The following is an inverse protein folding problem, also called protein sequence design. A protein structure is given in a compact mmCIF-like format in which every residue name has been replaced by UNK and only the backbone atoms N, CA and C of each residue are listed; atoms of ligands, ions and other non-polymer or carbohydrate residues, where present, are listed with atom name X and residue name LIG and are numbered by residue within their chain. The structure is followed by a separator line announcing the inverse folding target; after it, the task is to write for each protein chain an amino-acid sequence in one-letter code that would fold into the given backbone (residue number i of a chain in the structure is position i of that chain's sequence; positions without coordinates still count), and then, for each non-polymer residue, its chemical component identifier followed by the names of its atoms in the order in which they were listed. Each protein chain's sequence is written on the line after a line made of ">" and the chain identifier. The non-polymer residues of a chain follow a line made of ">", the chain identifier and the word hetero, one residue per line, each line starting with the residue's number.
data_IF_022410416802
#
_entry.id   IF_022410416802
#
_cell.length_a   1.000
_cell.length_b   1.000
_cell.length_c   1.000
_cell.angle_alpha   90.00
_cell.angle_beta   90.00
_cell.angle_gamma   90.00
#
_symmetry.space_group_name_H-M   'P 1'
#
loop_
_entity.id
_entity.type
_entity.pdbx_description
1 polymer ?
#
# COMPACT_ATOMS: atom_id res chain seq x y z
N UNK A 1 -27.33 2.20 -19.22
CA UNK A 1 -26.82 0.77 -19.82
C UNK A 1 -25.31 1.11 -20.73
N UNK A 2 -24.56 1.87 -19.81
CA UNK A 2 -23.17 1.71 -20.78
C UNK A 2 -22.13 1.68 -19.65
N UNK A 3 -21.71 0.67 -19.20
CA UNK A 3 -20.65 0.29 -18.64
C UNK A 3 -19.52 0.15 -19.74
N UNK A 4 -18.73 1.04 -19.95
CA UNK A 4 -17.32 0.80 -20.77
C UNK A 4 -16.21 0.21 -20.51
N UNK A 5 -15.82 -1.05 -20.39
CA UNK A 5 -14.98 -1.67 -19.92
C UNK A 5 -13.77 -0.88 -20.38
N UNK A 6 -12.52 -0.53 -19.80
CA UNK A 6 -11.29 0.14 -19.67
C UNK A 6 -10.49 -0.79 -20.71
N UNK A 7 -9.75 0.03 -22.04
CA UNK A 7 -8.71 -0.58 -22.55
C UNK A 7 -7.33 -1.02 -21.92
N UNK A 8 -7.40 -2.19 -22.41
CA UNK A 8 -5.84 -2.36 -21.37
C UNK A 8 -4.62 -1.31 -21.76
N UNK A 9 -4.92 -0.69 -22.81
CA UNK A 9 -3.70 0.96 -22.69
C UNK A 9 -4.47 1.30 -21.24
N UNK A 10 -5.64 1.94 -21.01
CA UNK A 10 -6.11 3.06 -19.82
C UNK A 10 -5.55 2.25 -18.97
N UNK A 11 -5.69 0.81 -18.59
CA UNK A 11 -5.33 -0.17 -17.23
C UNK A 11 -4.12 -0.22 -16.62
N UNK A 12 -2.50 0.00 -18.07
CA UNK A 12 -1.47 0.33 -18.01
C UNK A 12 -1.39 1.56 -17.13
N UNK A 13 -1.59 2.50 -17.97
CA UNK A 13 -1.61 4.19 -17.79
C UNK A 13 -2.11 4.26 -16.00
N UNK A 14 -2.99 3.70 -15.86
CA UNK A 14 -3.59 3.70 -14.42
C UNK A 14 -2.56 3.39 -13.49
N UNK A 15 -2.65 2.03 -13.68
CA UNK A 15 -0.84 1.11 -12.82
C UNK A 15 0.21 1.92 -12.59
N UNK A 16 0.69 2.55 -13.47
CA UNK A 16 1.89 3.07 -13.62
C UNK A 16 1.80 4.54 -12.71
N UNK A 17 0.64 5.75 -12.88
CA UNK A 17 0.20 6.16 -12.44
C UNK A 17 0.11 5.96 -10.50
N UNK A 18 -0.50 4.93 -10.57
CA UNK A 18 -0.55 4.54 -9.20
C UNK A 18 1.00 4.21 -8.54
N UNK A 19 1.62 3.66 -8.99
CA UNK A 19 3.10 3.44 -8.90
C UNK A 19 3.94 4.57 -8.57
N UNK A 20 4.12 5.61 -9.34
CA UNK A 20 4.68 6.50 -9.43
C UNK A 20 3.76 7.88 -8.57
N UNK A 21 2.73 7.47 -7.77
CA UNK A 21 1.88 8.31 -7.00
C UNK A 21 1.84 9.66 -7.25
N UNK A 22 1.28 9.67 -9.22
CA UNK A 22 1.29 10.62 -10.06
C UNK A 22 -0.46 11.28 -10.17
N UNK A 23 -1.52 10.35 -9.43
CA UNK A 23 -2.75 11.05 -9.39
C UNK A 23 -3.11 12.45 -8.55
N UNK A 24 -3.86 13.49 -9.07
CA UNK A 24 -4.13 14.60 -7.80
C UNK A 24 -5.23 14.13 -6.92
N UNK A 25 -5.80 14.88 -6.41
CA UNK A 25 -6.54 13.81 -5.22
C UNK A 25 -8.09 13.81 -6.38
N UNK A 26 -8.59 14.56 -7.34
CA UNK A 26 -9.91 14.74 -8.13
C UNK A 26 -9.03 13.35 -9.35
N UNK A 27 -8.63 13.10 -9.83
CA UNK A 27 -8.36 12.25 -10.79
C UNK A 27 -8.32 11.04 -9.71
N UNK A 28 -8.24 10.89 -8.74
CA UNK A 28 -8.15 9.86 -7.86
C UNK A 28 -9.57 9.50 -7.74
N UNK A 29 -10.24 10.35 -7.04
CA UNK A 29 -11.88 10.26 -7.21
C UNK A 29 -12.53 8.97 -8.24
N UNK A 30 -12.00 9.71 -9.80
CA UNK A 30 -12.61 9.01 -10.92
C UNK A 30 -12.11 7.72 -11.26
N UNK A 31 -11.10 7.30 -10.28
CA UNK A 31 -10.02 6.04 -10.61
C UNK A 31 -10.95 4.82 -9.89
N UNK A 32 -11.08 5.38 -8.40
CA UNK A 32 -11.66 4.53 -7.31
C UNK A 32 -12.88 3.65 -8.10
N UNK A 33 -13.83 3.95 -8.81
CA UNK A 33 -14.52 2.91 -9.32
C UNK A 33 -14.51 2.08 -10.35
N UNK A 34 -12.91 2.13 -11.19
CA UNK A 34 -12.00 1.59 -12.29
C UNK A 34 -10.97 0.47 -11.94
N UNK A 35 -10.69 0.25 -10.48
CA UNK A 35 -9.58 -0.03 -10.03
C UNK A 35 -9.94 -2.35 -9.60
N UNK A 36 -11.94 -2.00 -9.80
CA UNK A 36 -11.77 -3.26 -10.15
C UNK A 36 -11.62 -3.99 -11.58
N UNK A 37 -11.07 -3.11 -12.49
CA UNK A 37 -11.08 -3.83 -14.10
C UNK A 37 -9.67 -3.91 -14.22
N UNK A 38 -8.68 -3.27 -13.54
CA UNK A 38 -7.40 -3.62 -13.46
C UNK A 38 -6.89 -4.71 -12.64
N UNK A 39 -8.06 -5.61 -12.10
CA UNK A 39 -7.27 -6.65 -11.21
C UNK A 39 -6.95 -6.34 -9.72
N UNK A 40 -7.29 -5.68 -9.57
CA UNK A 40 -7.21 -4.54 -8.19
C UNK A 40 -8.27 -4.43 -7.20
N UNK A 41 -9.32 -5.46 -7.70
CA UNK A 41 -10.62 -5.72 -7.55
C UNK A 41 -10.85 -6.45 -6.39
N UNK A 42 -9.83 -7.83 -6.38
CA UNK A 42 -10.07 -8.90 -5.47
C UNK A 42 -9.47 -9.04 -4.18
N UNK A 43 -8.72 -7.90 -3.20
CA UNK A 43 -8.47 -8.33 -2.13
C UNK A 43 -8.12 -7.37 -1.80
N UNK A 44 -8.61 -6.06 -1.79
CA UNK A 44 -8.14 -5.05 -1.19
C UNK A 44 -9.79 -4.03 -0.28
N UNK A 45 -11.12 -3.67 -1.29
CA UNK A 45 -11.67 -3.42 -0.51
C UNK A 45 -13.44 -4.31 -0.94
N UNK A 46 -14.15 -5.44 -0.36
CA UNK A 46 -15.74 -5.75 -0.43
C UNK A 46 -16.46 -4.40 0.31
N UNK A 47 -16.66 -3.42 -0.18
CA UNK A 47 -16.66 -2.67 0.80
C UNK A 47 -18.35 -3.03 0.43
N UNK A 48 -19.38 -3.33 1.57
CA UNK A 48 -20.57 -3.02 1.25
C UNK A 48 -21.63 -1.53 0.60
N UNK A 49 -21.15 -0.88 0.86
CA UNK A 49 -21.30 0.56 0.16
C UNK A 49 -19.85 1.21 0.42
N UNK A 50 -19.89 2.74 -0.54
CA UNK A 50 -19.17 3.05 -0.20
C UNK A 50 -18.79 4.12 0.77
N UNK A 51 -20.38 4.12 1.44
CA UNK A 51 -20.80 5.30 2.56
C UNK A 51 -19.87 4.36 4.07
N UNK A 52 -19.36 2.96 4.02
CA UNK A 52 -19.17 2.04 4.92
C UNK A 52 -17.98 2.92 5.57
N UNK A 53 -17.88 2.69 6.93
CA UNK A 53 -16.95 2.97 7.69
C UNK A 53 -15.34 2.37 6.78
N UNK A 54 -15.13 1.21 6.65
CA UNK A 54 -14.13 1.07 5.90
C UNK A 54 -13.69 1.27 4.72
N UNK A 55 -14.80 1.86 3.90
CA UNK A 55 -14.51 2.63 2.44
C UNK A 55 -13.67 4.05 3.02
N UNK A 56 -14.05 4.97 4.18
CA UNK A 56 -13.66 6.18 4.55
C UNK A 56 -12.25 5.57 5.04
N UNK A 57 -11.99 4.64 5.66
CA UNK A 57 -10.37 4.08 6.02
C UNK A 57 -9.94 3.94 5.12
N UNK A 58 -10.39 3.86 4.14
CA UNK A 58 -9.69 3.20 2.72
C UNK A 58 -9.05 4.53 2.33
N UNK A 59 -9.71 5.52 1.92
CA UNK A 59 -9.90 6.98 1.77
C UNK A 59 -9.30 7.84 2.48
N UNK A 60 -9.04 7.78 3.57
CA UNK A 60 -8.28 7.90 4.39
C UNK A 60 -6.71 7.32 4.50
N UNK A 61 -6.55 6.40 4.26
CA UNK A 61 -4.97 5.65 4.10
C UNK A 61 -5.11 5.90 2.66
N UNK A 62 -5.36 6.00 1.38
CA UNK A 62 -4.65 6.58 0.48
C UNK A 62 -4.33 7.85 0.89
N UNK A 63 -5.15 8.92 1.08
CA UNK A 63 -4.89 10.30 1.27
C UNK A 63 -3.70 10.72 2.16
N UNK A 64 -3.47 9.67 3.27
CA UNK A 64 -2.13 9.95 4.36
C UNK A 64 -0.53 10.26 3.00
N UNK A 65 -1.00 9.14 2.18
CA UNK A 65 0.82 9.09 1.41
C UNK A 65 0.83 10.19 0.74
N UNK A 66 0.05 11.56 0.48
CA UNK A 66 0.21 12.79 0.00
C UNK A 66 0.88 13.54 1.50
N UNK A 67 0.90 13.31 2.78
CA UNK A 67 1.46 13.69 3.79
C UNK A 67 2.67 13.28 3.94
N UNK A 68 3.37 12.05 3.25
CA UNK A 68 4.85 11.47 3.53
C UNK A 68 5.84 12.41 3.18
N UNK A 69 7.24 12.60 3.76
CA UNK A 69 8.56 13.10 3.29
C UNK A 69 7.99 12.86 1.55
N UNK A 70 8.14 13.59 1.04
CA UNK A 70 8.81 13.27 -0.46
C UNK A 70 9.80 12.18 -0.89
N UNK A 71 10.83 11.99 -0.05
CA UNK A 71 11.93 10.93 0.20
C UNK A 71 11.70 9.79 0.57
N UNK A 72 10.75 9.71 1.53
CA UNK A 72 10.47 8.35 1.93
C UNK A 72 11.00 6.97 1.61
N UNK A 73 10.47 6.81 -0.06
CA UNK A 73 10.67 5.74 -0.47
C UNK A 73 12.31 5.97 -0.15
N UNK A 74 13.69 6.44 -0.07
CA UNK A 74 14.83 6.56 0.45
C UNK A 74 15.49 6.27 1.71
N UNK A 75 14.75 6.28 3.06
CA UNK A 75 14.74 6.17 4.11
C UNK A 75 15.67 4.83 4.20
N UNK A 76 16.62 5.21 5.30
CA UNK A 76 17.71 3.94 5.57
C UNK A 76 17.12 2.91 6.15
N UNK A 77 17.32 1.53 5.92
CA UNK A 77 17.00 0.55 6.11
C UNK A 77 17.23 0.75 7.92
N UNK A 78 18.32 0.78 8.10
CA UNK A 78 18.33 1.07 9.98
C UNK A 78 17.07 1.81 10.16
N UNK A 79 16.80 2.89 9.48
CA UNK A 79 15.27 4.23 10.09
C UNK A 79 14.06 2.98 9.88
N UNK A 80 14.00 2.07 9.13
CA UNK A 80 12.68 1.44 8.47
C UNK A 80 12.84 0.49 9.87
N UNK A 81 13.92 0.00 10.28
CA UNK A 81 13.84 -0.74 11.65
C UNK A 81 13.88 -0.73 12.82
N UNK A 82 14.16 0.65 12.91
CA UNK A 82 14.13 1.17 14.12
C UNK A 82 12.12 1.69 14.33
N UNK A 83 11.54 1.97 12.72
CA UNK A 83 10.23 2.70 12.85
C UNK A 83 9.45 1.18 12.96
N UNK A 84 9.90 -0.12 12.81
CA UNK A 84 9.40 -1.12 12.77
C UNK A 84 9.60 -1.65 14.35
N UNK A 85 10.54 -1.58 15.25
CA UNK A 85 10.08 -1.91 16.29
C UNK A 85 9.27 -0.83 16.93
N UNK A 86 9.05 0.70 16.91
CA UNK A 86 8.47 1.45 17.61
C UNK A 86 6.64 1.14 17.55
N UNK A 87 6.65 0.77 15.99
CA UNK A 87 5.34 0.04 15.45
C UNK A 87 4.66 -1.21 16.76
N UNK A 88 5.56 -1.72 17.16
CA UNK A 88 5.52 -3.24 17.36
C UNK A 88 5.76 -3.25 19.69
N UNK A 89 5.57 -1.61 19.88
CA UNK A 89 6.03 -1.31 20.94
C UNK A 89 4.57 -1.18 21.67
N UNK A 90 4.07 -1.88 23.12
CA UNK A 90 2.99 -1.53 23.47
C UNK A 90 2.93 -0.84 23.75
N UNK A 91 4.16 0.30 24.68
CA UNK A 91 3.69 1.20 25.51
C UNK A 91 3.94 2.43 24.28
N UNK A 92 4.10 2.44 23.06
CA UNK A 92 4.00 3.50 21.99
C UNK A 92 1.97 3.66 21.92
N UNK A 93 1.91 4.88 21.96
CA UNK A 93 0.40 5.14 22.19
C UNK A 93 0.13 6.94 21.14
N UNK A 94 0.58 6.66 19.95
CA UNK A 94 0.72 7.43 19.06
C UNK A 94 -0.09 7.07 17.98
N UNK A 95 -1.39 7.17 17.64
CA UNK A 95 -2.03 6.83 16.41
C UNK A 95 -1.32 7.51 15.19
N UNK A 96 -1.41 8.77 14.70
CA UNK A 96 -0.92 9.22 13.58
C UNK A 96 0.20 8.79 13.28
N UNK A 97 1.52 8.75 14.45
CA UNK A 97 3.35 8.06 13.70
C UNK A 97 3.00 6.04 13.88
N UNK A 98 1.90 5.60 14.15
CA UNK A 98 1.63 4.33 13.21
C UNK A 98 0.97 4.54 12.43
N UNK A 99 0.51 5.21 11.81
CA UNK A 99 -0.03 4.86 10.28
C UNK A 99 0.58 5.71 9.50
N UNK A 100 1.95 6.58 9.76
CA UNK A 100 3.14 6.96 9.19
C UNK A 100 3.90 5.66 8.58
N UNK A 101 4.02 5.21 10.18
CA UNK A 101 4.78 3.75 10.01
C UNK A 101 4.81 2.93 8.87
N UNK A 102 2.93 2.43 9.53
CA UNK A 102 2.32 1.77 8.39
C UNK A 102 2.40 1.73 7.49
N UNK A 103 2.34 2.32 6.73
CA UNK A 103 2.42 3.20 5.39
C UNK A 103 4.03 3.07 4.78
N UNK A 104 4.92 3.57 5.70
CA UNK A 104 6.45 3.43 5.31
C UNK A 104 7.01 2.43 5.50
N UNK A 105 6.24 1.43 5.96
CA UNK A 105 6.93 -0.14 6.18
C UNK A 105 6.08 -0.99 4.06
N UNK A 106 5.11 -0.10 4.32
CA UNK A 106 4.37 -0.50 2.74
C UNK A 106 5.29 -0.79 1.99
N UNK A 107 5.82 0.67 1.12
CA UNK A 107 6.44 1.39 1.01
C UNK A 107 7.97 0.43 0.59
N UNK A 108 8.71 0.36 1.60
CA UNK A 108 9.70 -0.22 1.42
C UNK A 108 9.76 -1.22 1.13
N UNK A 109 9.23 -2.24 1.25
CA UNK A 109 8.79 -3.61 0.04
C UNK A 109 9.36 -4.45 0.32
N UNK A 110 9.50 -4.92 1.49
CA UNK A 110 10.98 -6.15 1.88
C UNK A 110 10.47 -7.30 2.65
N UNK A 111 11.13 -8.24 2.84
CA UNK A 111 9.89 -9.08 3.61
C UNK A 111 10.41 -9.04 5.44
N UNK A 112 11.46 -8.34 5.60
CA UNK A 112 11.63 -7.71 6.91
C UNK A 112 10.24 -6.20 7.31
N UNK A 113 9.60 -6.07 6.71
CA UNK A 113 8.69 -5.18 6.33
C UNK A 113 7.39 -5.32 6.93
N UNK A 114 7.28 -6.52 5.54
CA UNK A 114 6.13 -7.48 5.63
C UNK A 114 5.83 -8.34 6.87
N UNK A 115 6.85 -8.81 7.59
CA UNK A 115 6.88 -9.46 8.53
C UNK A 115 6.29 -8.40 10.03
N UNK A 116 7.14 -7.30 9.98
CA UNK A 116 6.68 -6.37 11.31
C UNK A 116 5.24 -6.09 10.72
N UNK A 117 4.67 -5.60 9.44
CA UNK A 117 3.23 -5.73 9.53
C UNK A 117 2.35 -6.87 9.66
N UNK A 118 2.85 -8.14 9.43
CA UNK A 118 1.88 -9.39 9.76
C UNK A 118 1.70 -9.26 11.41
N UNK A 119 2.81 -9.46 11.85
CA UNK A 119 3.12 -9.01 13.29
C UNK A 119 1.82 -8.00 13.82
N UNK A 120 2.23 -7.27 13.65
CA UNK A 120 1.10 -5.93 13.85
C UNK A 120 0.08 -5.91 13.42
N UNK A 121 -0.59 -6.36 12.79
CA UNK A 121 -2.23 -6.76 12.14
C UNK A 121 -2.62 -7.87 13.45
N UNK A 122 -1.50 -8.92 13.96
CA UNK A 122 -2.30 -9.41 15.30
C UNK A 122 -2.03 -9.24 16.68
N UNK A 123 -1.54 -7.63 16.83
CA UNK A 123 -1.52 -7.27 18.07
C UNK A 123 -2.08 -5.83 17.85
N UNK A 124 -2.58 -5.50 17.22
CA UNK A 124 -3.16 -3.78 16.91
C UNK A 124 -4.86 -4.12 17.41
N UNK A 125 -5.01 -3.58 18.32
CA UNK A 125 -5.85 -3.32 19.47
C UNK A 125 -6.92 -2.59 18.57
N UNK A 126 -6.62 -1.30 17.62
CA UNK A 126 -7.47 -0.14 17.15
C UNK A 126 -8.08 -0.76 15.65
N UNK A 127 -9.30 -0.65 16.06
CA UNK A 127 -9.81 -1.35 14.03
C UNK A 127 -9.96 -0.37 13.06
N UNK A 128 -8.74 0.81 13.12
CA UNK A 128 -8.41 1.41 12.10
C UNK A 128 -7.57 1.38 11.78
N UNK A 129 -6.36 0.87 12.72
CA UNK A 129 -5.11 0.98 12.04
C UNK A 129 -4.69 -0.82 11.35
N UNK A 130 -5.55 -1.70 12.75
CA UNK A 130 -5.64 -3.06 11.92
C UNK A 130 -6.26 -2.96 10.46
N UNK A 131 -6.70 -2.32 9.89
CA UNK A 131 -7.60 -2.03 8.72
C UNK A 131 -6.54 -1.38 7.79
N UNK A 132 -5.60 -0.45 8.31
CA UNK A 132 -4.65 -0.53 7.86
C UNK A 132 -3.68 -0.74 7.41
N UNK A 133 -3.24 -1.63 8.75
CA UNK A 133 -2.18 -2.67 8.26
C UNK A 133 -2.41 -4.15 7.32
N UNK A 134 -3.95 -4.33 7.13
CA UNK A 134 -3.99 -4.95 6.21
C UNK A 134 -4.01 -4.56 4.95
N UNK A 135 -4.12 -3.54 4.66
CA UNK A 135 -3.93 -2.55 3.54
C UNK A 135 -2.53 -2.14 3.00
N UNK A 136 -1.35 -2.28 3.90
CA UNK A 136 0.04 -1.73 4.06
C UNK A 136 0.58 -3.21 3.38
N UNK A 137 0.06 -4.68 3.97
CA UNK A 137 0.22 -5.65 4.06
C UNK A 137 0.55 -6.30 2.54
N UNK A 138 -0.62 -5.85 1.76
CA UNK A 138 -1.19 -6.33 0.55
C UNK A 138 0.01 -5.32 -0.13
N UNK A 139 -0.40 -3.81 -0.28
CA UNK A 139 1.00 -2.69 -0.65
C UNK A 139 2.01 -3.46 -0.85
N UNK A 140 2.96 -3.94 0.41
CA UNK A 140 4.12 -4.36 0.67
C UNK A 140 4.68 -5.93 0.25
N UNK A 141 3.47 -6.75 -0.06
CA UNK A 141 3.68 -7.76 -1.13
C UNK A 141 3.63 -7.23 -2.51
N UNK A 142 3.15 -6.42 -3.30
CA UNK A 142 2.95 -6.13 -4.50
C UNK A 142 4.45 -5.16 -4.98
N UNK A 143 5.10 -4.48 -3.75
CA UNK A 143 6.54 -3.98 -4.36
C UNK A 143 7.50 -4.91 -3.90
N UNK A 144 7.73 -5.89 -2.98
CA UNK A 144 8.24 -6.88 -2.86
C UNK A 144 8.10 -8.05 -4.18
N UNK A 145 7.09 -8.29 -4.81
CA UNK A 145 6.95 -8.94 -6.12
C UNK A 145 7.62 -7.85 -7.90
N UNK A 146 7.49 -6.59 -7.17
CA UNK A 146 8.43 -5.93 -8.26
C UNK A 146 9.67 -5.68 -8.22
N UNK A 147 10.35 -5.63 -6.99
CA UNK A 147 11.75 -5.55 -7.16
C UNK A 147 12.09 -7.28 -7.51
N UNK A 148 11.79 -8.02 -7.65
CA UNK A 148 11.69 -9.76 -8.00
C UNK A 148 12.03 -9.70 -9.71
N UNK A 149 10.50 -8.80 -10.42
CA UNK A 149 10.96 -9.01 -11.28
C UNK A 149 11.48 -7.77 -12.41
N UNK A 150 12.23 -6.93 -11.69
CA UNK A 150 13.08 -6.02 -12.56
C UNK A 150 14.70 -6.51 -12.23
N UNK A 151 14.83 -7.40 -11.37
CA UNK A 151 16.26 -7.90 -11.32
C UNK A 151 16.20 -8.91 -12.85
N UNK A 152 17.04 -8.86 -13.91
CA UNK A 152 17.22 -9.24 -15.39
C UNK A 152 17.60 -10.70 -14.47
N UNK A 153 16.96 -11.45 -14.89
CA UNK A 153 17.59 -13.43 -14.51
C UNK A 153 18.83 -13.09 -15.89
N UNK A 154 19.78 -12.80 -14.92
CA UNK A 154 21.47 -13.34 -15.84
C UNK A 154 21.12 -14.93 -15.78
N UNK A 155 20.46 -15.52 -16.94
CA UNK A 155 20.61 -16.94 -17.10
C UNK A 155 21.76 -17.17 -17.66
N UNK A 156 22.97 -17.85 -16.71
CA UNK A 156 24.23 -18.03 -16.96
C UNK A 156 24.07 -19.49 -17.37
N UNK A 157 24.26 -18.92 -18.75
CA UNK A 157 24.89 -19.89 -19.95
C UNK A 157 25.93 -20.60 -19.59
N UNK A 158 26.15 -21.42 -18.92
CA UNK A 158 27.26 -22.15 -19.12
C UNK A 158 27.18 -23.23 -20.22
N UNK A 159 28.67 -23.28 -20.94
CA UNK A 159 28.58 -23.66 -22.47
C UNK A 159 28.68 -24.88 -22.38
#
# INVERSE_FOLDING_TARGET
>A
MYQTSLSEADKEEIKRKLQNSEFSSEEFEEIIPLLPELGLSGQIFGFDSPDSPQAQMATDYIKYHSKLPADYEKLPVEEIKEKGRLLLDPLFNDLENRKEIIILLAHHGSIESLEILQNYFEIAQAEELKFWTFLAIDECKAFLESDIIERPVTMITEL
#
